data_IF_210398399388
#
_entry.id   IF_210398399388
#
_cell.length_a   1.000
_cell.length_b   1.000
_cell.length_c   1.000
_cell.angle_alpha   90.00
_cell.angle_beta   90.00
_cell.angle_gamma   90.00
#
_symmetry.space_group_name_H-M   'P 1'
#
loop_
_entity.id
_entity.type
_entity.pdbx_description
1 polymer ?
#
# COMPACT_ATOMS: atom_id res chain seq x y z
N UNK A 1 39.69 34.91 -40.27
CA UNK A 1 40.24 34.08 -39.41
C UNK A 1 38.96 34.53 -38.10
N UNK A 2 38.24 33.58 -37.46
CA UNK A 2 37.68 34.42 -36.24
C UNK A 2 38.30 33.45 -34.77
N UNK A 3 38.66 33.88 -33.98
CA UNK A 3 39.46 33.35 -32.35
C UNK A 3 38.34 32.87 -31.95
N UNK A 4 38.07 31.60 -31.48
CA UNK A 4 36.99 31.04 -30.83
C UNK A 4 37.96 30.89 -29.71
N UNK A 5 37.54 32.05 -27.98
CA UNK A 5 38.29 31.42 -27.05
C UNK A 5 36.66 30.57 -25.78
N UNK A 6 37.55 29.15 -25.93
CA UNK A 6 36.67 28.54 -24.94
C UNK A 6 37.26 28.42 -23.59
N UNK A 7 36.54 29.26 -22.61
CA UNK A 7 36.93 29.12 -21.28
C UNK A 7 36.22 28.11 -20.46
N UNK A 8 37.39 27.55 -19.36
CA UNK A 8 36.91 25.99 -18.83
C UNK A 8 37.16 26.69 -17.41
N UNK A 9 35.98 26.29 -16.60
CA UNK A 9 35.54 26.94 -15.14
C UNK A 9 36.10 25.09 -14.55
N UNK A 10 37.09 24.79 -13.77
CA UNK A 10 36.99 23.56 -13.10
C UNK A 10 36.49 23.93 -11.50
N UNK A 11 35.70 23.46 -11.40
CA UNK A 11 35.16 24.41 -9.48
C UNK A 11 35.63 22.88 -8.79
N UNK A 12 36.79 22.86 -7.99
CA UNK A 12 36.71 21.47 -6.97
C UNK A 12 36.38 21.95 -6.22
N UNK A 13 35.41 20.92 -5.30
CA UNK A 13 34.62 21.10 -4.08
C UNK A 13 35.29 19.61 -3.19
N UNK A 14 36.01 20.42 -2.40
CA UNK A 14 37.15 19.44 -1.54
C UNK A 14 35.92 19.15 -0.15
N UNK A 15 35.34 18.18 -0.06
CA UNK A 15 34.31 17.26 0.58
C UNK A 15 34.95 16.62 1.66
N UNK A 16 35.47 17.42 2.65
CA UNK A 16 36.15 16.13 4.08
C UNK A 16 34.89 15.08 4.41
N UNK A 17 35.52 13.76 4.16
CA UNK A 17 33.93 12.63 4.49
C UNK A 17 34.67 12.31 6.15
N UNK A 18 33.86 12.93 6.56
CA UNK A 18 33.44 12.88 8.13
C UNK A 18 32.38 11.65 8.12
N UNK A 19 32.83 10.04 8.22
CA UNK A 19 31.84 9.05 8.10
C UNK A 19 30.87 9.25 9.26
N UNK A 20 29.69 10.15 9.17
CA UNK A 20 28.92 10.38 10.62
C UNK A 20 27.80 8.79 10.08
N UNK A 21 27.69 7.65 10.79
CA UNK A 21 27.55 6.65 10.77
C UNK A 21 25.55 7.24 11.35
N UNK A 22 25.09 7.57 10.10
CA UNK A 22 23.84 7.40 10.77
C UNK A 22 22.82 6.50 10.65
N UNK A 23 22.67 5.75 11.90
CA UNK A 23 22.00 4.53 12.24
C UNK A 23 20.56 4.37 11.95
N UNK A 24 19.88 3.46 10.87
CA UNK A 24 18.23 3.72 10.89
C UNK A 24 17.83 3.85 12.31
N UNK A 25 16.73 4.33 12.66
CA UNK A 25 15.84 5.23 14.03
C UNK A 25 15.41 3.64 13.99
N UNK A 26 15.77 3.29 15.27
CA UNK A 26 15.19 1.46 15.98
C UNK A 26 13.44 2.17 15.82
N UNK A 27 12.34 1.91 15.34
CA UNK A 27 11.44 2.47 15.63
C UNK A 27 10.45 1.25 16.97
N UNK A 28 10.44 1.32 18.06
CA UNK A 28 9.66 0.75 19.08
C UNK A 28 8.56 0.79 18.66
N UNK A 29 7.95 0.33 17.62
CA UNK A 29 6.54 0.12 17.52
C UNK A 29 5.82 -1.09 18.91
N UNK A 30 5.50 -0.38 20.13
CA UNK A 30 4.57 -1.21 21.19
C UNK A 30 3.37 -2.00 20.60
N UNK A 31 4.03 -2.94 19.89
CA UNK A 31 3.16 -4.15 19.41
C UNK A 31 2.30 -4.29 20.98
N UNK A 32 0.83 -4.47 20.66
CA UNK A 32 0.10 -5.48 21.78
C UNK A 32 0.53 -6.58 21.76
N UNK A 33 0.60 -6.81 22.93
CA UNK A 33 1.29 -8.99 22.44
C UNK A 33 0.27 -9.67 21.92
N UNK A 34 0.54 -9.68 20.96
CA UNK A 34 0.07 -10.87 19.83
C UNK A 34 0.78 -11.89 20.02
N UNK A 35 0.10 -12.86 21.20
CA UNK A 35 0.86 -14.05 21.58
C UNK A 35 1.33 -15.00 20.22
N UNK A 36 2.83 -14.99 20.07
CA UNK A 36 3.24 -15.73 19.28
C UNK A 36 2.59 -17.25 18.30
N UNK A 37 1.37 -17.17 18.58
CA UNK A 37 0.57 -18.58 18.20
C UNK A 37 -0.35 -18.29 16.92
N UNK A 38 -0.21 -16.91 17.36
CA UNK A 38 -1.03 -16.42 15.85
C UNK A 38 -0.36 -16.28 14.40
N UNK A 39 -0.49 -17.04 13.03
CA UNK A 39 0.11 -16.77 12.08
C UNK A 39 0.03 -15.21 11.38
N UNK A 40 1.29 -14.71 11.60
CA UNK A 40 1.10 -13.11 11.10
C UNK A 40 1.92 -13.29 9.84
N UNK A 41 1.48 -12.33 8.62
CA UNK A 41 2.54 -11.71 7.48
C UNK A 41 2.52 -10.50 7.41
N UNK A 42 3.83 -9.99 7.67
CA UNK A 42 4.13 -8.81 6.85
C UNK A 42 4.31 -8.31 5.21
N UNK A 43 4.07 -7.51 4.70
CA UNK A 43 4.15 -7.16 3.30
C UNK A 43 4.63 -5.51 3.46
N UNK A 44 5.99 -5.78 2.82
CA UNK A 44 6.55 -4.38 3.04
C UNK A 44 6.12 -3.48 1.63
N UNK A 45 6.13 -1.98 1.56
CA UNK A 45 6.15 -1.23 0.68
C UNK A 45 6.94 -1.43 -0.75
N UNK A 46 8.00 -2.44 -0.62
CA UNK A 46 9.13 -2.83 -2.23
C UNK A 46 7.75 -3.67 -2.62
N UNK A 47 7.33 -4.66 -1.51
CA UNK A 47 6.41 -5.70 -2.28
C UNK A 47 5.02 -5.26 -2.97
N UNK A 48 5.03 -4.28 -2.16
CA UNK A 48 3.60 -3.69 -2.82
C UNK A 48 3.84 -2.88 -3.72
N UNK A 49 4.33 -2.22 -3.80
CA UNK A 49 5.00 -1.06 -4.93
C UNK A 49 5.75 -1.79 -6.17
N UNK A 50 6.75 -2.38 -6.30
CA UNK A 50 7.39 -2.88 -6.98
C UNK A 50 6.91 -4.85 -8.10
N UNK A 51 5.75 -5.23 -7.67
CA UNK A 51 5.39 -6.50 -8.16
C UNK A 51 3.83 -6.09 -9.37
N UNK A 52 3.20 -5.26 -8.72
CA UNK A 52 1.84 -4.90 -9.04
C UNK A 52 2.06 -3.33 -9.60
N UNK A 53 0.43 -3.56 -10.50
CA UNK A 53 -0.10 -2.05 -11.09
C UNK A 53 -0.62 -1.46 -9.96
N UNK A 54 -0.92 -1.98 -8.86
CA UNK A 54 -1.35 -1.13 -7.80
C UNK A 54 -3.24 -1.28 -7.96
N UNK A 55 -3.63 -1.77 -8.72
CA UNK A 55 -5.23 -1.97 -9.56
C UNK A 55 -6.15 -2.58 -8.50
N UNK A 56 -5.44 -4.33 -8.36
CA UNK A 56 -5.89 -5.21 -7.08
C UNK A 56 -5.23 -5.57 -5.99
N UNK A 57 -6.30 -5.69 -5.32
CA UNK A 57 -5.64 -6.70 -4.13
C UNK A 57 -5.25 -8.01 -4.47
N UNK A 58 -5.87 -8.31 -5.02
CA UNK A 58 -5.15 -10.10 -5.94
C UNK A 58 -4.02 -9.81 -6.01
N UNK A 59 -3.04 -9.05 -7.30
CA UNK A 59 -2.41 -8.85 -7.50
C UNK A 59 -1.26 -9.35 -6.44
N UNK A 60 -1.14 -8.40 -5.44
CA UNK A 60 -0.04 -7.74 -3.99
C UNK A 60 -0.32 -9.30 -3.42
N UNK A 61 -1.49 -9.65 -2.78
CA UNK A 61 -1.81 -10.87 -2.34
C UNK A 61 -2.19 -12.04 -2.37
N UNK A 62 -1.63 -12.09 -3.81
CA UNK A 62 -1.86 -13.85 -4.23
C UNK A 62 -0.95 -14.77 -3.88
N UNK A 63 0.12 -14.52 -3.04
CA UNK A 63 1.04 -15.11 -2.59
C UNK A 63 1.51 -15.54 -1.73
N UNK A 64 0.31 -15.43 -0.73
CA UNK A 64 0.25 -15.13 0.79
C UNK A 64 -1.05 -16.54 1.00
N UNK A 65 0.03 -17.52 1.79
CA UNK A 65 -0.84 -19.00 1.71
C UNK A 65 -2.39 -18.45 2.73
N UNK A 66 -3.29 -19.27 2.47
CA UNK A 66 -4.62 -19.26 3.03
C UNK A 66 -5.02 -17.90 3.04
N UNK A 67 -4.98 -16.87 2.08
CA UNK A 67 -6.03 -15.82 1.81
C UNK A 67 -6.06 -15.71 0.79
N UNK A 68 -7.36 -15.72 -0.16
CA UNK A 68 -7.39 -15.55 -1.78
C UNK A 68 -8.39 -14.54 -1.39
N UNK A 69 -7.79 -13.99 -2.38
CA UNK A 69 -8.81 -12.87 -3.15
C UNK A 69 -8.79 -13.08 -4.18
N UNK A 70 -10.52 -12.46 -4.54
CA UNK A 70 -11.07 -12.45 -5.81
C UNK A 70 -11.45 -11.04 -6.26
N UNK A 71 -11.14 -10.80 -7.22
CA UNK A 71 -11.33 -9.32 -8.36
C UNK A 71 -12.72 -9.92 -8.75
N UNK A 72 -13.60 -8.67 -8.43
CA UNK A 72 -14.75 -8.99 -9.02
C UNK A 72 -14.95 -8.07 -10.40
N UNK A 73 -14.03 -7.10 -10.83
CA UNK A 73 -13.99 -6.86 -11.89
C UNK A 73 -14.89 -5.54 -11.80
N UNK A 74 -15.23 -5.52 -10.41
CA UNK A 74 -16.58 -4.18 -10.40
C UNK A 74 -16.74 -3.38 -9.12
N UNK A 75 -15.87 -2.34 -9.46
CA UNK A 75 -15.29 -1.42 -8.59
C UNK A 75 -16.66 -0.57 -6.96
N UNK A 76 -17.59 -1.12 -7.75
CA UNK A 76 -18.91 -0.58 -7.00
C UNK A 76 -18.95 -1.71 -5.66
N UNK A 77 -18.78 -3.41 -5.90
CA UNK A 77 -18.94 -3.96 -5.04
C UNK A 77 -17.55 -4.11 -4.38
N UNK A 78 -16.88 -4.46 -5.16
CA UNK A 78 -15.36 -4.80 -4.27
C UNK A 78 -15.02 -5.98 -4.56
N UNK A 79 -13.63 -6.40 -3.64
CA UNK A 79 -13.17 -7.62 -3.82
C UNK A 79 -13.60 -8.77 -2.96
N UNK A 80 -13.78 -9.86 -3.20
CA UNK A 80 -14.06 -10.56 -1.92
C UNK A 80 -12.88 -11.65 -1.66
N UNK A 81 -12.92 -11.17 -0.11
CA UNK A 81 -11.46 -11.20 0.51
C UNK A 81 -11.96 -12.61 1.33
N UNK A 82 -11.06 -13.88 1.19
CA UNK A 82 -10.99 -14.91 2.43
C UNK A 82 -9.55 -15.40 3.10
N UNK A 83 -9.69 -15.91 4.54
CA UNK A 83 -8.73 -16.09 4.89
C UNK A 83 -9.34 -17.71 5.71
N UNK A 84 -8.56 -18.39 4.97
CA UNK A 84 -8.81 -19.92 5.30
C UNK A 84 -9.95 -20.51 5.52
N UNK A 85 -11.05 -19.83 4.56
CA UNK A 85 -12.23 -20.11 3.59
C UNK A 85 -13.15 -19.33 4.42
N UNK A 86 -13.18 -18.25 5.38
CA UNK A 86 -14.12 -17.73 5.89
C UNK A 86 -13.79 -16.27 5.35
N UNK A 87 -15.12 -15.95 5.00
CA UNK A 87 -15.56 -14.91 3.88
C UNK A 87 -15.57 -15.33 2.68
N UNK A 88 -15.64 -16.56 2.42
CA UNK A 88 -15.69 -17.26 0.72
C UNK A 88 -17.00 -16.76 0.36
N UNK A 89 -18.16 -17.14 1.85
CA UNK A 89 -19.63 -17.20 1.04
C UNK A 89 -20.23 -15.91 1.32
N UNK A 90 -19.82 -14.26 1.35
CA UNK A 90 -20.04 -13.47 1.47
C UNK A 90 -19.78 -13.19 0.12
N UNK A 91 -21.38 -12.65 -0.39
CA UNK A 91 -22.05 -12.50 -1.57
C UNK A 91 -21.61 -10.63 -2.47
N UNK A 92 -21.53 -9.74 -1.28
CA UNK A 92 -21.04 -8.48 -0.83
C UNK A 92 -19.95 -8.20 -0.07
N UNK A 93 -19.27 -7.09 0.11
CA UNK A 93 -18.27 -6.97 0.92
C UNK A 93 -17.38 -7.78 2.15
N UNK A 94 -16.70 -7.79 2.49
CA UNK A 94 -15.78 -8.74 3.17
C UNK A 94 -16.64 -8.73 5.23
N UNK A 95 -17.25 -10.32 5.62
CA UNK A 95 -17.27 -10.56 6.16
C UNK A 95 -16.19 -11.64 7.05
N UNK A 96 -16.31 -11.55 8.43
CA UNK A 96 -15.60 -12.23 9.34
C UNK A 96 -13.96 -11.93 9.70
N UNK A 97 -13.65 -11.11 8.42
CA UNK A 97 -12.03 -10.32 8.43
C UNK A 97 -12.54 -8.98 8.73
N UNK A 98 -11.94 -8.29 9.49
CA UNK A 98 -11.85 -6.72 9.68
C UNK A 98 -10.68 -6.05 9.30
N UNK A 99 -10.69 -5.17 8.19
CA UNK A 99 -9.73 -4.13 7.40
C UNK A 99 -9.78 -3.00 8.27
N UNK A 100 -8.37 -2.98 8.23
CA UNK A 100 -7.96 -1.34 8.97
C UNK A 100 -6.88 -0.70 8.02
N UNK A 101 -7.31 0.80 8.12
CA UNK A 101 -6.27 1.68 7.45
C UNK A 101 -6.00 2.15 8.92
N UNK A 102 -4.54 2.60 9.35
CA UNK A 102 -4.00 3.28 10.47
C UNK A 102 -4.42 2.90 11.34
N UNK A 103 -4.67 1.61 11.94
CA UNK A 103 -5.47 1.44 13.23
C UNK A 103 -7.09 1.66 13.41
N UNK A 104 -7.38 2.37 12.15
CA UNK A 104 -9.18 2.80 12.09
C UNK A 104 -9.96 1.79 10.74
N UNK A 105 -10.69 1.09 11.72
CA UNK A 105 -11.62 0.30 10.98
C UNK A 105 -12.18 0.81 9.84
N UNK A 106 -12.21 -0.35 8.73
CA UNK A 106 -12.97 0.24 7.39
C UNK A 106 -14.16 -0.67 7.22
N UNK A 107 -14.15 -0.89 8.90
CA UNK A 107 -15.89 -1.51 8.82
C UNK A 107 -16.71 -1.00 9.08
N UNK A 108 -17.88 -1.05 8.17
CA UNK A 108 -19.09 -0.51 8.37
C UNK A 108 -19.97 -0.56 9.19
N UNK A 109 -21.36 -0.05 10.29
CA UNK A 109 -21.53 -0.13 11.43
C UNK A 109 -22.43 -1.99 11.30
N UNK A 110 -22.96 -2.16 9.96
CA UNK A 110 -23.38 -3.12 9.80
C UNK A 110 -22.70 -4.97 9.80
N UNK A 111 -21.06 -4.50 10.43
CA UNK A 111 -20.31 -5.80 10.27
C UNK A 111 -19.08 -5.80 8.97
N UNK A 112 -19.53 -5.22 7.95
CA UNK A 112 -19.43 -5.68 6.37
C UNK A 112 -17.83 -4.72 6.53
N UNK A 113 -16.79 -4.90 6.20
CA UNK A 113 -15.62 -4.29 5.34
C UNK A 113 -15.78 -4.27 4.23
N UNK A 114 -15.02 -3.13 3.47
CA UNK A 114 -14.95 -2.62 1.73
C UNK A 114 -13.59 -2.02 1.82
N UNK A 115 -13.02 -2.59 0.47
CA UNK A 115 -11.53 -2.80 0.62
C UNK A 115 -11.03 -1.57 -0.51
N UNK A 116 -12.45 -1.12 -1.33
CA UNK A 116 -12.24 -0.08 -2.46
C UNK A 116 -11.68 1.20 -2.02
N UNK A 117 -11.54 1.62 -0.59
CA UNK A 117 -11.27 3.05 -0.95
C UNK A 117 -10.09 2.72 -0.23
N UNK A 118 -9.11 2.02 -0.07
CA UNK A 118 -7.79 2.12 0.15
C UNK A 118 -7.02 2.33 -1.11
N UNK A 119 -6.27 3.47 -0.71
CA UNK A 119 -5.19 3.55 -1.63
C UNK A 119 -3.77 2.91 -1.19
N UNK A 120 -3.56 1.71 -2.16
CA UNK A 120 -2.23 0.75 -2.23
C UNK A 120 -0.66 1.98 -2.77
N UNK A 121 -0.75 2.86 -3.70
CA UNK A 121 0.47 3.39 -3.98
C UNK A 121 0.97 4.84 -2.72
N UNK A 122 -0.05 5.39 -1.62
CA UNK A 122 0.74 5.27 -0.15
C UNK A 122 0.92 4.87 0.77
N UNK A 123 0.57 3.15 0.45
CA UNK A 123 0.62 2.05 1.75
C UNK A 123 2.26 1.85 1.59
N UNK A 124 2.55 1.64 2.82
CA UNK A 124 3.70 1.66 3.44
C UNK A 124 4.18 0.09 3.75
N UNK A 125 3.01 -0.40 4.51
CA UNK A 125 2.94 -2.03 4.97
C UNK A 125 1.63 -2.33 5.30
N UNK A 126 1.81 -3.58 5.01
CA UNK A 126 0.48 -4.40 5.04
C UNK A 126 0.16 -5.32 6.25
N UNK A 127 0.13 -5.38 7.28
CA UNK A 127 -0.26 -6.56 8.04
C UNK A 127 -1.73 -7.39 8.11
N UNK A 128 -1.12 -8.61 7.84
CA UNK A 128 -1.91 -9.41 8.34
C UNK A 128 -2.10 -10.55 9.26
N UNK A 129 -3.19 -10.72 9.86
CA UNK A 129 -3.34 -11.80 11.09
C UNK A 129 -4.24 -12.56 10.81
N UNK A 130 -3.75 -14.03 10.41
CA UNK A 130 -4.64 -14.90 9.94
C UNK A 130 -5.05 -16.15 10.98
N UNK A 131 -6.14 -16.17 11.72
CA UNK A 131 -6.69 -16.92 11.86
C UNK A 131 -7.96 -15.80 12.96
N UNK A 132 -8.85 -16.63 13.98
CA UNK A 132 -9.49 -16.03 14.98
C UNK A 132 -9.07 -15.26 16.01
N UNK A 133 -8.95 -13.79 15.78
CA UNK A 133 -8.72 -12.26 16.52
C UNK A 133 -9.67 -11.77 16.98
N UNK A 134 -10.68 -12.14 17.36
CA UNK A 134 -12.05 -11.70 17.65
C UNK A 134 -11.73 -11.55 19.49
N UNK A 135 -10.93 -12.05 20.21
CA UNK A 135 -10.65 -11.31 21.51
C UNK A 135 -10.39 -9.86 21.23
N UNK A 136 -9.56 -9.42 20.49
CA UNK A 136 -8.91 -8.30 20.69
C UNK A 136 -9.75 -7.39 19.48
N UNK A 137 -10.36 -7.99 18.13
CA UNK A 137 -10.25 -6.95 17.38
C UNK A 137 -12.36 -7.15 17.59
N UNK A 138 -12.81 -8.19 17.74
CA UNK A 138 -14.74 -8.13 17.76
C UNK A 138 -14.91 -8.98 16.62
N UNK A 139 -15.57 -8.59 15.60
CA UNK A 139 -15.87 -10.02 14.57
C UNK A 139 -14.79 -10.02 13.62
N UNK A 140 -13.60 -10.57 14.19
CA UNK A 140 -12.58 -10.71 13.35
C UNK A 140 -12.52 -12.29 13.61
N UNK A 141 -13.54 -13.14 12.91
CA UNK A 141 -12.96 -14.87 12.89
C UNK A 141 -12.40 -15.65 12.08
N UNK A 142 -11.87 -15.07 10.83
CA UNK A 142 -11.29 -15.31 9.86
C UNK A 142 -9.65 -14.18 10.00
N UNK A 143 -9.64 -13.63 10.22
CA UNK A 143 -8.14 -12.66 10.73
C UNK A 143 -8.90 -10.97 10.47
N UNK A 144 -7.56 -10.17 11.00
CA UNK A 144 -7.41 -8.90 10.05
C UNK A 144 -6.05 -8.89 9.18
N UNK A 145 -6.48 -7.36 8.61
CA UNK A 145 -5.76 -7.23 7.47
C UNK A 145 -5.54 -5.65 8.05
N UNK A 146 -4.09 -5.36 8.47
CA UNK A 146 -4.05 -3.84 8.56
C UNK A 146 -3.26 -2.74 7.80
N UNK A 147 -3.93 -2.21 6.96
CA UNK A 147 -3.08 -1.52 6.04
C UNK A 147 -2.15 -0.35 6.48
N UNK A 148 -0.94 0.27 6.51
CA UNK A 148 -0.42 1.02 7.28
C UNK A 148 0.15 2.33 5.88
N UNK A 149 -0.16 3.58 6.34
CA UNK A 149 0.11 4.64 5.25
C UNK A 149 1.72 4.38 5.13
N UNK A 150 2.88 5.12 4.69
CA UNK A 150 3.44 5.19 4.73
C UNK A 150 4.26 6.50 4.91
N UNK A 151 4.96 6.33 6.01
CA UNK A 151 6.12 7.76 6.74
C UNK A 151 7.04 7.82 6.05
N UNK A 152 7.14 9.29 5.71
CA UNK A 152 8.57 9.30 4.88
C UNK A 152 9.51 9.70 6.26
N UNK A 153 10.61 8.68 5.60
CA UNK A 153 11.83 9.09 6.86
C UNK A 153 13.18 9.71 6.04
N UNK A 154 13.32 10.58 6.50
CA UNK A 154 14.95 10.99 6.26
C UNK A 154 15.16 11.32 4.74
N UNK A 155 13.68 11.75 3.86
CA UNK A 155 14.25 12.63 2.61
C UNK A 155 13.12 13.60 2.68
N UNK A 156 13.90 14.76 2.49
CA UNK A 156 13.58 16.35 2.48
C UNK A 156 12.26 16.70 1.36
N UNK A 157 12.68 15.65 -0.09
CA UNK A 157 11.41 15.65 -0.64
C UNK A 157 11.72 14.32 -1.42
N UNK A 158 10.95 13.63 -1.85
CA UNK A 158 10.53 12.45 -2.47
C UNK A 158 9.01 12.39 -3.41
N UNK A 159 9.52 12.49 -4.70
CA UNK A 159 8.10 12.53 -5.75
C UNK A 159 8.26 11.25 -6.52
N UNK A 160 6.80 10.49 -6.87
CA UNK A 160 7.38 9.55 -7.33
C UNK A 160 6.17 9.18 -8.31
N UNK A 161 6.37 9.87 -9.47
CA UNK A 161 5.05 9.96 -10.56
C UNK A 161 5.06 7.74 -11.10
N UNK A 162 3.69 7.80 -11.09
CA UNK A 162 3.49 6.62 -12.27
C UNK A 162 2.75 6.71 -13.21
N UNK A 163 3.16 6.65 -14.33
CA UNK A 163 1.45 6.02 -15.28
C UNK A 163 1.84 4.52 -16.24
N UNK A 164 0.84 4.02 -15.92
CA UNK A 164 0.77 2.70 -16.71
C UNK A 164 -0.71 2.92 -17.76
N UNK A 165 -0.53 1.94 -19.06
CA UNK A 165 -1.01 2.03 -19.96
C UNK A 165 -1.17 0.50 -20.05
N UNK A 166 -2.59 -0.18 -20.42
CA UNK A 166 -2.56 -1.54 -20.54
C UNK A 166 -3.68 -1.87 -21.52
N UNK A 167 -4.50 -3.34 -21.63
CA UNK A 167 -4.98 -3.80 -22.44
C UNK A 167 -6.44 -3.25 -21.87
N UNK A 168 -8.07 -2.78 -23.29
CA UNK A 168 -9.14 -2.64 -22.68
C UNK A 168 -8.96 -1.26 -22.40
N UNK A 169 -8.15 -0.22 -22.64
CA UNK A 169 -8.44 1.09 -22.78
C UNK A 169 -7.58 1.52 -20.93
N UNK A 170 -6.87 0.27 -20.51
CA UNK A 170 -6.47 0.43 -19.05
C UNK A 170 -5.48 1.58 -19.10
N UNK A 171 -5.42 2.57 -18.24
CA UNK A 171 -4.58 3.87 -17.96
C UNK A 171 -4.74 4.19 -16.46
N UNK A 172 -3.58 4.15 -16.14
CA UNK A 172 -3.66 4.74 -14.40
C UNK A 172 -2.29 6.01 -14.43
N UNK A 173 -2.71 7.03 -13.62
CA UNK A 173 -2.03 8.12 -13.55
C UNK A 173 -1.71 8.14 -11.97
N UNK A 174 -0.91 8.03 -11.24
CA UNK A 174 -0.43 7.68 -10.02
C UNK A 174 1.08 8.82 -9.62
N UNK A 175 0.77 9.63 -8.81
CA UNK A 175 1.45 10.80 -8.30
C UNK A 175 1.44 10.83 -6.84
N UNK A 176 2.88 11.07 -6.32
CA UNK A 176 2.78 10.55 -5.16
C UNK A 176 4.33 11.67 -4.46
N UNK A 177 3.59 12.48 -3.80
CA UNK A 177 4.81 13.80 -3.09
C UNK A 177 4.89 13.55 -1.51
N UNK A 178 5.87 13.25 -1.14
CA UNK A 178 6.17 12.68 0.37
C UNK A 178 7.77 13.09 0.90
N UNK A 179 7.75 13.81 2.18
CA UNK A 179 8.85 14.28 2.90
C UNK A 179 9.16 14.47 4.22
N UNK A 180 10.05 14.90 4.71
CA UNK A 180 9.97 15.48 5.88
C UNK A 180 10.73 17.05 6.19
N UNK A 181 10.14 17.72 6.65
CA UNK A 181 10.78 19.17 7.01
C UNK A 181 11.13 19.29 8.51
N UNK A 182 12.15 18.98 9.37
CA UNK A 182 11.99 19.47 10.32
C UNK A 182 11.57 18.10 11.43
N UNK A 183 10.72 18.47 11.95
CA UNK A 183 9.40 17.74 13.03
C UNK A 183 8.27 17.39 12.44
N UNK A 184 8.30 17.73 10.56
CA UNK A 184 7.03 17.55 10.16
C UNK A 184 7.16 16.30 8.96
N UNK A 185 6.03 15.70 8.90
CA UNK A 185 6.15 14.69 8.20
C UNK A 185 4.99 14.48 6.79
N UNK A 186 5.26 14.89 5.88
CA UNK A 186 3.93 15.07 4.53
C UNK A 186 4.09 14.05 3.96
N UNK A 187 2.89 13.52 3.48
CA UNK A 187 2.40 12.27 2.15
C UNK A 187 1.40 12.98 1.05
N UNK A 188 1.26 13.01 0.18
CA UNK A 188 -0.09 13.74 -0.87
C UNK A 188 0.30 12.68 -1.61
N UNK A 189 -0.23 11.87 -1.72
CA UNK A 189 -0.99 10.87 -3.07
C UNK A 189 -2.41 10.83 -3.72
N UNK A 190 -1.89 10.88 -5.26
CA UNK A 190 -3.36 11.30 -6.08
C UNK A 190 -2.98 10.16 -7.14
N UNK A 191 -4.25 9.28 -7.21
CA UNK A 191 -4.09 8.11 -8.25
C UNK A 191 -5.67 8.47 -9.04
N UNK A 192 -5.42 8.12 -10.39
CA UNK A 192 -6.40 8.19 -11.38
C UNK A 192 -6.46 6.73 -12.29
N UNK A 193 -7.34 6.59 -11.96
CA UNK A 193 -7.22 4.79 -12.93
C UNK A 193 -8.51 4.76 -13.79
N UNK A 194 -8.63 4.54 -15.19
CA UNK A 194 -9.93 4.43 -15.87
C UNK A 194 -9.61 3.56 -16.88
N UNK A 195 -10.57 2.74 -16.90
CA UNK A 195 -10.73 1.65 -17.64
C UNK A 195 -11.68 1.14 -18.34
N UNK A 196 -11.63 0.54 -19.75
CA UNK A 196 -12.71 0.29 -20.70
C UNK A 196 -13.55 -0.98 -20.77
N UNK A 197 -12.63 -1.67 -19.39
CA UNK A 197 -13.21 -2.71 -19.58
C UNK A 197 -13.09 -4.06 -20.43
N UNK A 198 -12.97 -5.17 -19.68
CA UNK A 198 -13.78 -6.37 -21.34
C UNK A 198 -14.64 -7.11 -21.56
N UNK A 199 -15.72 -6.67 -20.75
CA UNK A 199 -17.44 -6.57 -20.58
C UNK A 199 -18.10 -5.37 -21.04
N UNK A 200 -18.86 -5.75 -21.94
CA UNK A 200 -19.55 -4.40 -22.54
C UNK A 200 -20.61 -3.77 -21.01
N UNK A 201 -20.42 -2.28 -21.35
CA UNK A 201 -20.87 -1.65 -20.52
C UNK A 201 -20.19 -1.42 -18.85
N UNK A 202 -18.70 -1.89 -19.00
CA UNK A 202 -17.52 -2.21 -18.01
C UNK A 202 -16.81 -1.23 -17.57
N UNK A 203 -17.20 0.05 -18.73
CA UNK A 203 -16.29 1.25 -18.40
C UNK A 203 -16.41 1.89 -16.85
N UNK A 204 -14.94 2.21 -16.23
CA UNK A 204 -14.93 2.63 -15.22
C UNK A 204 -13.45 3.86 -14.80
#
# INVERSE_FOLDING_TARGET
>A
MKLFIIFFFISISLSAHDSVYILQPVEITAERPVNNFQSFELIEKDEIQNFNTGVSLEETFSKIPGLIINNRNNPSLGDKISIRGIGSRSSFGIRGIKLFVDNIPLTLPDGQSQSNNIDFFSSGKVEILKGPASSFYGNAAGGVINFQTEFPENKILNVSPEIIFGSFGFQKYSLKISGEYNQHSYLLSLNNINNTGYREHSAS
#
